data_IF_476507847237
#
_entry.id   IF_476507847237
#
_cell.length_a   1.000
_cell.length_b   1.000
_cell.length_c   1.000
_cell.angle_alpha   90.00
_cell.angle_beta   90.00
_cell.angle_gamma   90.00
#
_symmetry.space_group_name_H-M   'P 1'
#
loop_
_entity.id
_entity.type
_entity.pdbx_description
1 polymer ?
#
# COMPACT_ATOMS: atom_id res chain seq x y z
N UNK A 1 -28.09 53.20 -2.60
CA UNK A 1 -26.85 52.46 -2.02
C UNK A 1 -27.05 51.71 -1.90
N UNK A 2 -28.00 51.41 -0.70
CA UNK A 2 -28.19 50.12 0.49
C UNK A 2 -28.46 48.67 -0.43
N UNK A 3 -29.45 48.56 -1.14
CA UNK A 3 -30.07 47.85 -1.74
C UNK A 3 -29.32 46.89 -2.91
N UNK A 4 -28.26 47.48 -3.38
CA UNK A 4 -26.65 47.12 -4.15
C UNK A 4 -26.18 46.31 -3.20
N UNK A 5 -25.78 47.02 -1.96
CA UNK A 5 -25.33 46.36 -0.63
C UNK A 5 -25.51 44.93 -0.23
N UNK A 6 -27.27 45.21 -0.21
CA UNK A 6 -27.60 44.45 0.40
C UNK A 6 -27.85 42.67 -0.88
N UNK A 7 -28.11 43.20 -2.04
CA UNK A 7 -27.70 42.05 -3.41
C UNK A 7 -26.31 41.75 -3.33
N UNK A 8 -25.19 42.35 -3.24
CA UNK A 8 -23.95 41.70 -3.19
C UNK A 8 -23.91 40.74 -2.06
N UNK A 9 -24.13 40.92 -0.70
CA UNK A 9 -23.91 40.49 0.53
C UNK A 9 -24.99 38.68 0.21
N UNK A 10 -26.34 38.72 -0.85
CA UNK A 10 -26.70 37.74 -1.04
C UNK A 10 -26.07 36.59 -2.15
N UNK A 11 -25.55 37.20 -2.57
CA UNK A 11 -24.90 36.74 -3.75
C UNK A 11 -23.19 36.13 -3.44
N UNK A 12 -22.91 36.73 -2.13
CA UNK A 12 -21.43 35.88 -1.86
C UNK A 12 -21.82 34.95 -0.53
N UNK A 13 -23.13 34.86 0.18
CA UNK A 13 -23.60 33.62 0.71
C UNK A 13 -23.88 32.78 -0.22
N UNK A 14 -24.46 32.76 -1.66
CA UNK A 14 -24.85 32.36 -2.12
C UNK A 14 -23.55 31.33 -3.29
N UNK A 15 -22.60 31.95 -3.21
CA UNK A 15 -21.68 31.37 -3.68
C UNK A 15 -20.76 30.66 -2.69
N UNK A 16 -20.58 31.45 -1.49
CA UNK A 16 -20.09 30.42 -0.48
C UNK A 16 -20.59 29.07 0.00
N UNK A 17 -22.26 29.15 0.07
CA UNK A 17 -22.66 27.94 0.05
C UNK A 17 -22.53 26.93 -0.86
N UNK A 18 -22.53 27.18 -2.56
CA UNK A 18 -21.94 26.30 -3.02
C UNK A 18 -20.65 25.70 -3.47
N UNK A 19 -19.92 26.66 -2.75
CA UNK A 19 -18.57 25.92 -2.74
C UNK A 19 -18.13 25.11 -1.35
N UNK A 20 -18.62 25.69 -0.35
CA UNK A 20 -18.79 24.32 0.48
C UNK A 20 -19.29 23.64 0.33
N UNK A 21 -20.81 23.34 0.02
CA UNK A 21 -21.23 21.92 -1.00
C UNK A 21 -20.60 21.26 -2.02
N UNK A 22 -20.09 22.13 -2.73
CA UNK A 22 -19.07 21.53 -3.41
C UNK A 22 -17.55 20.51 -2.80
N UNK A 23 -16.90 21.18 -1.95
CA UNK A 23 -16.01 20.75 -0.84
C UNK A 23 -16.32 19.54 -0.10
N UNK A 24 -17.39 19.65 0.25
CA UNK A 24 -18.63 18.48 1.09
C UNK A 24 -18.35 16.93 0.44
N UNK A 25 -18.97 17.33 -1.07
CA UNK A 25 -19.38 16.08 -2.34
C UNK A 25 -17.32 15.91 -2.86
N UNK A 26 -16.95 16.94 -2.80
CA UNK A 26 -15.43 16.06 -3.29
C UNK A 26 -14.63 15.57 -2.48
N UNK A 27 -14.61 14.07 -2.49
CA UNK A 27 -13.99 13.15 -1.70
C UNK A 27 -12.55 12.49 -1.91
N UNK A 28 -12.01 13.66 -3.00
CA UNK A 28 -11.35 12.90 -4.01
C UNK A 28 -9.47 13.33 -2.73
N UNK A 29 -9.33 13.51 -1.33
CA UNK A 29 -8.36 13.25 -0.53
C UNK A 29 -8.59 12.51 0.76
N UNK A 30 -9.92 12.22 0.41
CA UNK A 30 -10.50 11.11 1.71
C UNK A 30 -9.61 9.62 1.14
N UNK A 31 -9.97 9.36 0.08
CA UNK A 31 -9.54 8.24 -0.46
C UNK A 31 -8.06 8.40 -1.04
N UNK A 32 -7.85 8.96 -0.46
CA UNK A 32 -5.82 9.32 -0.84
C UNK A 32 -5.09 8.89 0.63
N UNK A 33 -5.77 8.77 1.49
CA UNK A 33 -5.40 9.14 2.69
C UNK A 33 -5.64 7.23 3.20
N UNK A 34 -7.09 6.87 2.67
CA UNK A 34 -7.86 5.84 3.03
C UNK A 34 -6.77 4.69 2.06
N UNK A 35 -6.10 4.78 1.08
CA UNK A 35 -5.35 4.02 0.13
C UNK A 35 -4.10 4.18 0.91
N UNK A 36 -3.62 5.04 1.24
CA UNK A 36 -2.26 5.01 2.44
C UNK A 36 -2.63 4.05 2.87
N UNK A 37 -3.79 3.61 3.81
CA UNK A 37 -3.38 2.75 5.38
C UNK A 37 -4.06 1.63 4.89
N UNK A 38 -4.71 1.42 3.80
CA UNK A 38 -4.34 0.35 3.54
C UNK A 38 -3.20 -0.51 3.04
N UNK A 39 -2.10 0.36 2.38
CA UNK A 39 -1.02 -0.27 1.74
C UNK A 39 0.47 -0.19 2.74
N UNK A 40 0.01 0.88 3.96
CA UNK A 40 0.55 0.63 5.51
C UNK A 40 0.18 -0.94 6.04
N UNK A 41 -1.46 -1.59 5.89
CA UNK A 41 -1.72 -1.91 6.80
C UNK A 41 -1.31 -3.43 6.08
N UNK A 42 -1.06 -3.95 4.36
CA UNK A 42 -0.29 -4.40 3.61
C UNK A 42 1.41 -4.96 3.54
N UNK A 43 1.99 -3.60 4.08
CA UNK A 43 2.72 -3.99 3.75
C UNK A 43 3.76 -4.33 5.51
N UNK A 44 2.45 -4.24 6.47
CA UNK A 44 2.80 -4.68 7.83
C UNK A 44 3.16 -6.05 7.84
N UNK A 45 1.88 -6.57 7.37
CA UNK A 45 1.23 -8.17 6.69
C UNK A 45 2.38 -8.89 6.33
N UNK A 46 3.09 -8.44 5.19
CA UNK A 46 4.04 -8.88 4.39
C UNK A 46 5.29 -8.74 5.11
N UNK A 47 5.69 -7.71 5.98
CA UNK A 47 6.50 -7.92 6.67
C UNK A 47 6.61 -9.02 7.50
N UNK A 48 5.54 -9.20 8.11
CA UNK A 48 5.42 -10.29 9.33
C UNK A 48 5.73 -11.90 8.43
N UNK A 49 5.16 -11.75 7.33
CA UNK A 49 5.23 -12.65 6.83
C UNK A 49 6.36 -13.55 6.09
N UNK A 50 7.07 -12.52 4.85
CA UNK A 50 8.29 -12.50 4.25
C UNK A 50 9.88 -11.61 5.48
N UNK A 51 9.43 -10.69 6.75
CA UNK A 51 10.67 -10.26 7.08
C UNK A 51 10.92 -10.58 8.69
N UNK A 52 10.03 -12.00 9.21
CA UNK A 52 9.97 -11.99 10.20
C UNK A 52 11.38 -13.20 10.36
N UNK A 53 12.65 -12.28 10.66
CA UNK A 53 14.30 -13.00 10.28
C UNK A 53 14.50 -13.95 11.26
N UNK A 54 13.72 -14.95 11.50
CA UNK A 54 13.97 -16.23 11.94
C UNK A 54 14.09 -17.22 11.08
N UNK A 55 14.83 -18.24 11.53
CA UNK A 55 15.46 -19.28 10.21
C UNK A 55 13.99 -20.22 10.23
N UNK A 56 12.44 -19.55 10.80
CA UNK A 56 11.33 -20.25 10.06
C UNK A 56 10.25 -19.66 9.03
N UNK A 57 11.20 -18.12 8.84
CA UNK A 57 10.59 -17.82 8.03
C UNK A 57 10.24 -18.12 6.66
N UNK A 58 9.44 -17.45 5.64
CA UNK A 58 9.16 -18.04 4.27
C UNK A 58 10.02 -17.89 3.48
N UNK A 59 10.84 -16.77 3.33
CA UNK A 59 12.42 -16.76 2.79
C UNK A 59 13.12 -17.77 3.17
N UNK A 60 13.28 -18.36 4.18
CA UNK A 60 14.21 -19.08 4.78
C UNK A 60 13.84 -20.67 4.09
N UNK A 61 12.67 -21.14 4.34
CA UNK A 61 11.96 -22.41 3.31
C UNK A 61 12.66 -22.35 2.31
N UNK A 62 12.27 -20.79 1.23
CA UNK A 62 12.43 -21.22 -0.18
C UNK A 62 14.47 -21.22 -0.68
N UNK A 63 14.75 -20.50 0.53
CA UNK A 63 16.29 -20.44 0.58
C UNK A 63 16.61 -22.33 1.32
N UNK A 64 16.39 -22.75 1.87
CA UNK A 64 16.42 -24.01 2.74
C UNK A 64 16.07 -25.21 1.05
N UNK A 65 15.27 -25.03 0.38
CA UNK A 65 14.75 -25.77 -0.45
C UNK A 65 15.56 -25.68 -1.95
N UNK A 66 15.64 -24.49 -1.90
CA UNK A 66 16.98 -24.48 -3.09
C UNK A 66 18.44 -24.79 -2.87
N UNK A 67 18.57 -24.66 -1.40
CA UNK A 67 19.85 -25.82 -0.94
C UNK A 67 19.98 -26.70 -1.20
N UNK A 68 18.42 -27.66 -0.80
CA UNK A 68 18.29 -29.05 -0.98
C UNK A 68 18.65 -29.72 -2.28
N UNK A 69 18.26 -28.81 -3.36
CA UNK A 69 18.41 -28.93 -4.82
C UNK A 69 19.68 -28.90 -5.58
N UNK A 70 20.19 -28.08 -4.74
CA UNK A 70 21.80 -27.97 -4.95
C UNK A 70 22.44 -28.92 -4.44
N UNK A 71 22.53 -29.27 -3.18
CA UNK A 71 23.25 -30.58 -2.99
C UNK A 71 23.13 -31.49 -3.37
N UNK A 72 21.40 -31.67 -4.25
CA UNK A 72 21.00 -33.05 -4.65
C UNK A 72 22.13 -33.47 -6.14
N UNK A 73 21.91 -32.01 -6.65
CA UNK A 73 23.06 -31.72 -8.16
C UNK A 73 24.40 -32.26 -7.79
N UNK A 74 24.87 -31.39 -6.66
CA UNK A 74 26.08 -31.54 -6.50
C UNK A 74 26.88 -33.07 -6.01
N UNK A 75 25.55 -33.50 -5.17
CA UNK A 75 26.05 -35.23 -4.86
C UNK A 75 25.81 -36.12 -6.37
N UNK A 76 24.72 -35.43 -7.13
CA UNK A 76 24.86 -36.35 -8.30
C UNK A 76 25.93 -36.29 -9.28
N UNK A 77 26.40 -35.12 -9.44
CA UNK A 77 27.95 -34.90 -9.81
C UNK A 77 28.97 -35.21 -9.47
N UNK A 78 29.06 -35.72 -7.85
CA UNK A 78 30.40 -36.44 -7.45
C UNK A 78 30.09 -38.42 -7.63
N UNK A 79 28.89 -38.74 -7.94
CA UNK A 79 28.64 -40.04 -8.17
C UNK A 79 28.61 -40.60 -9.23
N UNK A 80 28.87 -39.70 -10.51
CA UNK A 80 28.73 -40.04 -12.16
C UNK A 80 30.61 -40.26 -12.51
N UNK A 81 31.10 -39.36 -11.60
CA UNK A 81 32.75 -39.40 -12.09
C UNK A 81 33.79 -40.65 -11.51
N UNK A 82 32.81 -41.45 -10.91
CA UNK A 82 33.50 -43.15 -9.92
C UNK A 82 32.93 -44.33 -11.27
N UNK A 83 33.58 -43.90 -12.50
CA UNK A 83 33.41 -45.26 -13.14
C UNK A 83 34.04 -45.50 -14.31
#
# INVERSE_FOLDING_TARGET
>A
MFNKLLSNLKNLQIKLFIRTMLFYKCQKGVTAIEYALIAVAISSMLFIVLGSGGEDGLIAKIKESFRSIQDGLSISNSQGNNK
#
